data_IF_400454383022
#
_entry.id   IF_400454383022
#
_cell.length_a   1.000
_cell.length_b   1.000
_cell.length_c   1.000
_cell.angle_alpha   90.00
_cell.angle_beta   90.00
_cell.angle_gamma   90.00
#
_symmetry.space_group_name_H-M   'P 1'
#
loop_
_entity.id
_entity.type
_entity.pdbx_description
1 polymer ?
#
# COMPACT_ATOMS: atom_id res chain seq x y z
N UNK A 1 -41.17 5.66 15.53
CA UNK A 1 -41.18 6.07 14.13
C UNK A 1 -40.18 7.59 14.68
N UNK A 2 -39.06 7.93 14.29
CA UNK A 2 -38.38 9.32 14.66
C UNK A 2 -39.50 10.68 13.56
N UNK A 3 -39.51 11.22 14.08
CA UNK A 3 -40.32 12.91 13.55
C UNK A 3 -39.16 12.71 12.39
N UNK A 4 -39.66 12.67 11.19
CA UNK A 4 -39.08 13.01 9.95
C UNK A 4 -38.84 14.48 10.04
N UNK A 5 -37.91 15.38 10.02
CA UNK A 5 -37.58 16.70 10.38
C UNK A 5 -37.86 16.79 9.27
N UNK A 6 -38.50 18.22 9.02
CA UNK A 6 -38.98 18.88 7.59
C UNK A 6 -37.43 19.31 6.80
N UNK A 7 -36.28 19.20 7.13
CA UNK A 7 -35.50 19.34 6.83
C UNK A 7 -35.29 19.37 4.86
N UNK A 8 -35.16 19.98 3.99
CA UNK A 8 -34.93 19.24 2.55
C UNK A 8 -33.39 19.62 2.09
N UNK A 9 -33.10 18.14 1.94
CA UNK A 9 -31.23 18.63 2.07
C UNK A 9 -30.73 19.38 0.89
N UNK A 10 -29.94 19.80 0.16
CA UNK A 10 -30.01 20.65 -0.77
C UNK A 10 -29.43 19.78 -2.07
N UNK A 11 -28.56 18.72 -1.40
CA UNK A 11 -27.85 17.68 -2.39
C UNK A 11 -28.55 16.16 -2.22
N UNK A 12 -29.75 15.93 -1.63
CA UNK A 12 -29.86 14.81 -1.23
C UNK A 12 -31.68 14.75 -2.15
N UNK A 13 -31.78 14.84 -3.06
CA UNK A 13 -33.58 15.56 -3.82
C UNK A 13 -34.54 14.61 -3.02
N UNK A 14 -34.32 13.07 -2.76
CA UNK A 14 -34.88 12.28 -2.17
C UNK A 14 -35.71 12.63 -0.72
N UNK A 15 -34.89 13.49 0.08
CA UNK A 15 -35.13 14.36 1.11
C UNK A 15 -36.31 14.98 1.43
N UNK A 16 -36.62 15.49 -0.12
CA UNK A 16 -38.04 16.33 0.08
C UNK A 16 -39.55 15.54 -0.10
N UNK A 17 -40.61 15.43 0.32
CA UNK A 17 -41.60 14.27 0.86
C UNK A 17 -41.76 15.03 -0.85
N UNK A 18 -41.97 15.72 -1.52
CA UNK A 18 -42.93 15.71 -2.53
C UNK A 18 -42.16 15.26 -4.40
N UNK A 19 -40.57 14.95 -3.65
CA UNK A 19 -40.16 14.09 -4.57
C UNK A 19 -39.85 12.64 -4.36
N UNK A 20 -40.27 12.09 -3.14
CA UNK A 20 -39.37 10.92 -2.49
C UNK A 20 -40.82 9.84 -2.67
N UNK A 21 -41.73 10.48 -2.84
CA UNK A 21 -43.39 10.01 -3.51
C UNK A 21 -43.26 9.29 -4.69
N UNK A 22 -42.89 10.13 -5.66
CA UNK A 22 -42.65 9.52 -6.95
C UNK A 22 -41.96 8.46 -7.58
N UNK A 23 -40.77 8.50 -6.57
CA UNK A 23 -39.54 7.41 -6.35
C UNK A 23 -40.06 6.09 -5.52
N UNK A 24 -40.69 6.32 -4.57
CA UNK A 24 -41.59 5.12 -4.24
C UNK A 24 -42.65 4.42 -4.84
N UNK A 25 -43.09 5.10 -5.92
CA UNK A 25 -44.61 4.83 -6.75
C UNK A 25 -43.41 3.91 -7.50
N UNK A 26 -42.58 4.93 -8.16
CA UNK A 26 -41.78 4.28 -9.30
C UNK A 26 -41.22 2.90 -9.14
N UNK A 27 -40.83 2.51 -7.53
CA UNK A 27 -40.28 1.01 -7.43
C UNK A 27 -41.10 0.40 -6.86
N UNK A 28 -42.48 0.84 -6.84
CA UNK A 28 -43.85 0.06 -6.03
C UNK A 28 -43.67 -0.21 -4.91
N UNK A 29 -43.27 0.57 -4.03
CA UNK A 29 -42.83 0.49 -2.42
C UNK A 29 -43.99 1.46 -1.70
N UNK A 30 -44.89 1.88 -0.93
CA UNK A 30 -45.73 2.60 0.06
C UNK A 30 -44.77 3.65 0.91
N UNK A 31 -43.96 2.78 1.53
CA UNK A 31 -42.63 3.31 2.12
C UNK A 31 -41.18 2.74 2.25
N UNK A 32 -40.61 3.49 2.30
CA UNK A 32 -38.56 3.58 2.03
C UNK A 32 -38.20 2.61 3.48
N UNK A 33 -39.22 2.11 4.14
CA UNK A 33 -38.54 0.93 5.10
C UNK A 33 -39.29 -0.13 4.74
N UNK A 34 -40.19 -0.47 3.75
CA UNK A 34 -40.06 -1.80 2.98
C UNK A 34 -39.22 -2.08 2.21
N UNK A 35 -38.07 -1.16 1.51
CA UNK A 35 -36.92 -2.01 0.66
C UNK A 35 -36.00 -2.43 1.79
N UNK A 36 -36.47 -1.95 2.60
CA UNK A 36 -35.40 -3.06 4.11
C UNK A 36 -35.86 -4.70 4.53
N UNK A 37 -36.76 -4.97 3.85
CA UNK A 37 -37.59 -5.93 3.78
C UNK A 37 -36.87 -7.28 3.66
N UNK A 38 -35.77 -7.36 3.05
CA UNK A 38 -34.85 -8.12 3.13
C UNK A 38 -33.65 -8.55 3.90
N UNK A 39 -33.69 -7.76 5.28
CA UNK A 39 -32.99 -7.48 6.50
C UNK A 39 -34.14 -8.06 7.23
N UNK A 40 -33.65 -9.61 7.85
CA UNK A 40 -34.14 -10.56 8.67
C UNK A 40 -34.90 -9.35 9.79
N UNK A 41 -35.72 -9.62 10.69
CA UNK A 41 -36.45 -8.80 11.55
C UNK A 41 -35.49 -8.40 12.93
N UNK A 42 -35.31 -9.86 13.34
CA UNK A 42 -34.04 -10.10 14.62
C UNK A 42 -33.17 -9.14 14.66
N UNK A 43 -33.02 -8.14 12.98
CA UNK A 43 -31.40 -7.96 13.03
C UNK A 43 -31.84 -6.55 12.84
N UNK A 44 -33.01 -6.18 12.47
CA UNK A 44 -33.68 -4.63 12.52
C UNK A 44 -33.76 -3.67 13.29
N UNK A 45 -33.42 -2.48 13.47
CA UNK A 45 -33.02 -1.55 14.91
C UNK A 45 -34.57 -0.62 14.54
N UNK A 46 -35.14 -0.88 16.06
CA UNK A 46 -36.43 -0.47 15.62
C UNK A 46 -36.61 0.93 16.91
N UNK A 47 -35.47 1.31 17.38
CA UNK A 47 -35.10 2.43 18.48
C UNK A 47 -34.52 3.57 17.15
N UNK A 48 -34.73 4.78 17.86
CA UNK A 48 -33.38 6.01 17.10
C UNK A 48 -31.99 6.10 18.15
N UNK A 49 -30.85 5.25 17.20
CA UNK A 49 -29.99 5.81 17.41
C UNK A 49 -29.66 6.44 18.90
N UNK A 50 -28.88 6.61 20.08
CA UNK A 50 -29.09 7.34 21.27
C UNK A 50 -27.40 8.65 20.44
N UNK A 51 -27.39 9.19 19.73
CA UNK A 51 -26.50 10.27 19.41
C UNK A 51 -27.06 11.61 20.42
N UNK A 52 -25.84 12.07 20.28
CA UNK A 52 -25.29 13.64 20.38
C UNK A 52 -26.36 14.41 19.71
N UNK A 53 -26.80 15.81 20.00
CA UNK A 53 -27.32 16.35 19.67
C UNK A 53 -26.60 17.46 18.28
N UNK A 54 -26.96 17.63 17.08
CA UNK A 54 -26.41 17.78 16.14
C UNK A 54 -25.98 19.64 16.45
N UNK A 55 -24.97 19.70 15.90
CA UNK A 55 -24.00 20.98 16.03
C UNK A 55 -24.14 21.30 14.86
N UNK A 56 -25.31 22.71 14.44
CA UNK A 56 -25.90 23.05 13.40
C UNK A 56 -25.11 24.32 12.71
N UNK A 57 -24.35 25.06 13.34
CA UNK A 57 -23.49 26.16 13.16
C UNK A 57 -21.89 25.07 12.89
N UNK A 58 -21.68 25.89 11.45
CA UNK A 58 -19.95 25.26 11.33
C UNK A 58 -19.37 25.84 12.68
N UNK A 59 -19.40 27.44 12.78
CA UNK A 59 -18.20 27.51 13.96
C UNK A 59 -18.63 27.16 15.41
N UNK A 60 -20.07 26.39 15.73
CA UNK A 60 -19.66 25.77 16.84
C UNK A 60 -19.62 24.77 16.68
N UNK A 61 -19.43 23.80 15.48
CA UNK A 61 -18.93 22.76 15.38
C UNK A 61 -17.11 22.85 15.35
N UNK A 62 -16.87 23.81 14.68
CA UNK A 62 -15.41 24.00 14.94
C UNK A 62 -14.90 24.16 16.28
N UNK A 63 -15.27 25.15 17.02
CA UNK A 63 -15.13 25.38 18.05
C UNK A 63 -15.19 24.05 19.12
N UNK A 64 -16.26 23.36 18.94
CA UNK A 64 -16.44 22.05 19.92
C UNK A 64 -14.78 20.94 19.23
N UNK A 65 -14.50 21.32 18.20
CA UNK A 65 -13.54 19.88 17.75
C UNK A 65 -12.35 20.65 18.44
N UNK A 66 -12.14 22.21 18.04
CA UNK A 66 -11.10 22.80 18.41
C UNK A 66 -10.91 22.40 19.84
N UNK A 67 -11.13 22.62 20.68
CA UNK A 67 -11.77 22.46 22.21
C UNK A 67 -11.87 20.60 22.91
N UNK A 68 -12.24 19.57 21.65
CA UNK A 68 -11.42 18.37 21.94
C UNK A 68 -10.02 17.90 21.40
N UNK A 69 -9.59 18.75 20.17
CA UNK A 69 -7.97 18.51 20.01
C UNK A 69 -7.38 19.42 21.00
N UNK A 70 -7.73 20.42 21.62
CA UNK A 70 -7.17 21.04 22.81
C UNK A 70 -6.40 19.72 23.64
N UNK A 71 -7.02 19.07 23.93
CA UNK A 71 -6.75 18.31 24.93
C UNK A 71 -5.79 17.38 24.35
N UNK A 72 -5.05 16.90 23.14
CA UNK A 72 -4.24 16.18 22.52
C UNK A 72 -3.16 16.69 22.58
N UNK A 73 -2.12 15.72 22.68
CA UNK A 73 -0.19 16.08 22.59
C UNK A 73 -0.21 15.71 20.97
N UNK A 74 0.62 16.60 20.50
CA UNK A 74 0.81 16.85 19.23
C UNK A 74 2.76 16.50 19.31
N UNK A 75 3.03 15.92 18.18
CA UNK A 75 3.84 16.12 17.78
C UNK A 75 4.59 17.51 17.03
N UNK A 76 3.45 18.24 17.03
CA UNK A 76 4.38 19.25 16.61
C UNK A 76 4.73 20.39 17.86
N UNK A 77 4.68 20.11 18.94
CA UNK A 77 5.06 20.61 20.53
C UNK A 77 6.35 19.72 21.30
N UNK A 78 5.85 18.19 21.00
CA UNK A 78 6.58 17.67 21.95
C UNK A 78 7.28 16.23 20.50
N UNK A 79 8.67 16.18 21.31
CA UNK A 79 9.41 14.80 20.33
C UNK A 79 8.55 13.64 20.65
N UNK A 80 8.22 12.87 19.57
CA UNK A 80 7.81 10.95 19.24
C UNK A 80 8.36 10.24 18.87
N UNK A 81 9.25 9.44 20.08
CA UNK A 81 10.06 8.08 19.85
C UNK A 81 9.08 6.86 19.56
N UNK A 82 7.81 6.80 19.58
CA UNK A 82 7.10 5.76 19.30
C UNK A 82 7.52 4.59 18.11
N UNK A 83 7.76 4.92 16.90
CA UNK A 83 8.33 5.06 15.58
C UNK A 83 6.75 3.92 15.26
N UNK A 84 6.56 2.41 14.98
CA UNK A 84 5.73 2.05 14.97
C UNK A 84 5.33 1.98 13.13
N UNK A 85 4.50 1.98 12.27
CA UNK A 85 4.15 2.04 10.98
C UNK A 85 4.07 2.86 10.14
N UNK A 86 3.71 4.42 11.28
CA UNK A 86 3.64 5.65 10.74
C UNK A 86 4.68 6.52 11.76
N UNK A 87 5.68 7.21 10.86
CA UNK A 87 6.45 7.55 11.79
C UNK A 87 6.39 9.55 11.22
N UNK A 88 6.96 10.57 11.90
CA UNK A 88 6.67 11.97 11.79
C UNK A 88 8.28 12.17 11.01
N UNK A 89 7.88 12.77 9.95
CA UNK A 89 9.12 13.53 8.99
C UNK A 89 8.32 14.78 8.52
N UNK A 90 9.26 15.79 7.72
CA UNK A 90 8.83 16.79 7.61
C UNK A 90 8.10 16.67 5.78
N UNK A 91 7.04 17.20 5.64
CA UNK A 91 5.90 17.39 4.44
C UNK A 91 6.27 18.30 4.01
N UNK A 92 7.07 18.81 2.36
CA UNK A 92 6.80 20.09 2.00
C UNK A 92 5.80 20.86 2.09
N UNK A 93 5.21 21.86 2.02
CA UNK A 93 3.81 22.30 1.11
C UNK A 93 3.51 22.28 -0.17
N UNK A 94 4.32 21.62 -0.67
CA UNK A 94 4.51 21.67 -2.30
C UNK A 94 4.03 20.51 -2.19
N UNK A 95 4.00 19.73 -1.69
CA UNK A 95 3.13 18.25 -1.74
C UNK A 95 1.32 18.24 -1.27
N UNK A 96 1.11 19.05 -0.55
CA UNK A 96 -0.38 19.52 -0.58
C UNK A 96 -0.91 20.32 -1.32
N UNK A 97 -0.26 21.54 -1.91
CA UNK A 97 -0.41 22.38 -3.09
C UNK A 97 -0.70 21.50 -4.20
N UNK A 98 0.21 20.22 -4.52
CA UNK A 98 0.33 19.50 -5.79
C UNK A 98 -1.18 18.48 -5.51
N UNK A 99 -0.52 17.66 -4.31
CA UNK A 99 -1.82 16.95 -4.34
C UNK A 99 -3.29 17.11 -4.70
N UNK A 100 -3.47 18.39 -3.76
CA UNK A 100 -4.94 19.45 -3.98
C UNK A 100 -5.69 19.74 -5.35
N UNK A 101 -4.69 19.41 -6.44
CA UNK A 101 -5.08 20.10 -7.77
C UNK A 101 -5.78 18.90 -8.29
N UNK A 102 -6.99 19.33 -8.49
CA UNK A 102 -8.42 18.77 -9.38
C UNK A 102 -7.96 17.85 -10.10
N UNK A 103 -6.92 17.79 -10.87
CA UNK A 103 -6.19 16.46 -11.79
C UNK A 103 -5.94 15.40 -11.35
N UNK A 104 -5.57 15.77 -10.21
CA UNK A 104 -5.18 14.43 -8.81
C UNK A 104 -6.61 13.99 -8.36
N UNK A 105 -7.24 14.87 -7.80
CA UNK A 105 -8.96 13.95 -7.48
C UNK A 105 -9.66 13.85 -8.29
N UNK A 106 -9.43 13.09 -9.40
CA UNK A 106 -10.33 12.31 -10.32
C UNK A 106 -10.72 10.86 -9.59
N UNK A 107 -11.47 10.05 -10.29
CA UNK A 107 -11.61 8.66 -10.42
C UNK A 107 -10.70 7.70 -9.73
N UNK A 108 -11.06 6.96 -9.11
CA UNK A 108 -10.35 5.40 -8.88
C UNK A 108 -9.39 4.66 -9.82
N UNK A 109 -8.09 4.53 -9.70
CA UNK A 109 -6.81 4.34 -10.64
C UNK A 109 -7.74 2.92 -11.29
N UNK A 110 -7.57 2.81 -12.27
CA UNK A 110 -7.61 1.50 -13.12
C UNK A 110 -8.43 1.32 -14.13
N UNK A 111 -9.66 1.64 -14.33
CA UNK A 111 -11.01 1.09 -15.20
C UNK A 111 -11.47 2.31 -16.10
N UNK A 112 -11.33 3.57 -15.17
CA UNK A 112 -12.06 4.78 -15.94
C UNK A 112 -10.87 5.79 -16.86
N UNK A 113 -11.65 5.55 -17.85
CA UNK A 113 -10.69 6.78 -19.16
C UNK A 113 -10.92 7.89 -18.24
N UNK A 114 -10.89 8.18 -17.12
CA UNK A 114 -10.98 9.62 -16.42
C UNK A 114 -9.66 9.62 -15.79
N UNK A 115 -9.03 8.35 -15.04
CA UNK A 115 -7.68 8.37 -14.50
C UNK A 115 -6.03 8.47 -15.13
N UNK A 116 -6.47 8.22 -16.87
CA UNK A 116 -5.69 8.78 -18.10
C UNK A 116 -4.74 9.34 -17.38
N UNK A 117 -4.83 10.94 -17.05
CA UNK A 117 -4.56 12.09 -16.69
C UNK A 117 -2.56 11.64 -15.56
N UNK A 118 -3.25 10.69 -14.75
CA UNK A 118 -2.55 10.67 -13.80
C UNK A 118 -1.18 9.21 -13.92
N UNK A 119 -1.35 9.09 -14.90
CA UNK A 119 -0.70 7.60 -15.91
C UNK A 119 0.86 8.34 -15.60
N UNK A 120 1.13 9.60 -16.30
CA UNK A 120 2.57 10.05 -16.32
C UNK A 120 3.30 10.01 -14.75
N UNK A 121 1.98 10.84 -14.00
CA UNK A 121 2.50 11.10 -12.38
C UNK A 121 3.02 9.80 -11.66
N UNK A 122 1.76 8.64 -12.28
CA UNK A 122 2.21 7.19 -11.44
C UNK A 122 3.96 6.12 -12.34
N UNK A 123 3.94 6.94 -13.52
CA UNK A 123 5.68 6.59 -14.04
C UNK A 123 6.21 7.07 -13.54
N UNK A 124 6.43 8.32 -13.45
CA UNK A 124 7.05 9.46 -12.41
C UNK A 124 7.49 9.02 -11.50
N UNK A 125 6.84 8.50 -10.71
CA UNK A 125 7.12 8.64 -9.18
C UNK A 125 7.72 6.74 -8.99
N UNK A 126 6.82 6.25 -9.95
CA UNK A 126 7.43 4.58 -9.99
C UNK A 126 9.07 4.42 -10.18
N UNK A 127 9.24 4.97 -11.50
CA UNK A 127 11.13 5.58 -11.84
C UNK A 127 11.70 5.95 -10.78
N UNK A 128 11.02 7.04 -10.13
CA UNK A 128 11.87 8.01 -9.30
C UNK A 128 12.47 7.10 -7.59
N UNK A 129 10.80 6.25 -7.44
CA UNK A 129 11.32 5.48 -6.53
C UNK A 129 12.48 4.38 -7.08
N UNK A 130 12.34 3.39 -8.37
CA UNK A 130 13.12 2.46 -8.52
C UNK A 130 14.60 3.05 -8.67
N UNK A 131 14.94 4.60 -9.11
CA UNK A 131 16.30 4.88 -9.17
C UNK A 131 16.73 5.09 -7.61
N UNK A 132 15.84 5.29 -6.91
CA UNK A 132 16.35 5.11 -5.42
C UNK A 132 17.05 3.67 -4.48
N UNK A 133 16.06 2.68 -5.28
CA UNK A 133 16.22 1.63 -4.60
C UNK A 133 16.96 0.36 -5.39
N UNK A 134 17.47 1.27 -6.81
CA UNK A 134 18.51 0.44 -7.90
C UNK A 134 17.17 -0.85 -8.34
N UNK A 135 15.99 -0.65 -8.75
CA UNK A 135 15.50 -1.32 -9.50
C UNK A 135 14.82 -0.81 -10.28
N UNK A 136 14.39 -1.78 -11.52
CA UNK A 136 13.59 -1.29 -12.95
C UNK A 136 12.31 -1.58 -12.57
N UNK A 137 11.49 -2.45 -11.97
CA UNK A 137 10.25 -1.97 -11.78
C UNK A 137 9.83 -1.94 -10.47
N UNK A 138 8.80 -0.57 -10.30
CA UNK A 138 8.21 -0.58 -9.02
C UNK A 138 6.90 -0.77 -9.39
N UNK A 139 5.65 -1.22 -8.15
CA UNK A 139 4.06 -1.49 -8.52
C UNK A 139 3.61 0.11 -7.94
N UNK A 140 2.63 0.20 -8.91
CA UNK A 140 1.80 1.37 -8.01
C UNK A 140 1.88 0.87 -6.89
N UNK A 141 1.77 2.53 -5.89
CA UNK A 141 1.27 2.11 -4.65
C UNK A 141 0.14 0.99 -3.96
N UNK A 142 0.65 0.12 -3.20
CA UNK A 142 -0.05 -0.88 -2.07
C UNK A 142 -0.95 -0.12 -1.02
N UNK A 143 -1.54 -0.36 -0.19
CA UNK A 143 -2.10 0.11 0.96
C UNK A 143 -0.90 0.86 1.84
N UNK A 144 0.01 -0.55 2.26
CA UNK A 144 0.87 0.11 3.16
C UNK A 144 2.19 -0.69 2.92
N UNK A 145 3.20 -0.61 3.80
CA UNK A 145 4.08 -1.63 3.70
C UNK A 145 3.67 -3.04 4.26
N UNK A 146 2.75 -3.67 4.89
CA UNK A 146 2.23 -4.64 5.32
C UNK A 146 1.78 -5.78 4.31
N UNK A 147 1.09 -4.43 3.11
CA UNK A 147 0.36 -5.19 2.32
C UNK A 147 1.48 -5.36 1.28
N UNK A 148 2.21 -4.78 1.24
CA UNK A 148 3.31 -5.26 0.28
C UNK A 148 3.67 -6.52 -0.10
N UNK A 149 4.75 -6.11 1.43
CA UNK A 149 5.65 -7.38 1.74
C UNK A 149 4.79 -8.73 1.98
N UNK A 150 4.07 -8.99 2.53
CA UNK A 150 2.86 -10.06 2.41
C UNK A 150 2.32 -10.47 1.30
N UNK A 151 1.99 -9.35 -0.02
CA UNK A 151 1.62 -9.86 -1.45
C UNK A 151 2.59 -10.29 -1.72
N UNK A 152 4.48 -9.89 -1.73
CA UNK A 152 5.44 -10.15 -2.03
C UNK A 152 5.98 -11.70 -1.51
N UNK A 153 5.63 -12.07 -0.25
CA UNK A 153 5.91 -13.52 -0.01
C UNK A 153 4.86 -14.14 -0.61
N UNK A 154 3.43 -13.80 -1.24
CA UNK A 154 2.81 -14.84 -1.75
C UNK A 154 3.47 -15.04 -3.29
N UNK A 155 3.83 -13.76 -3.78
CA UNK A 155 4.99 -13.86 -4.82
C UNK A 155 5.69 -14.74 -5.23
N UNK A 156 6.35 -14.55 -4.00
CA UNK A 156 7.65 -15.31 -3.92
C UNK A 156 7.68 -16.78 -4.11
N UNK A 157 6.04 -17.32 -3.67
CA UNK A 157 6.03 -18.69 -2.98
C UNK A 157 5.44 -19.04 -4.64
N UNK A 158 5.01 -18.18 -5.33
CA UNK A 158 4.58 -18.46 -7.20
C UNK A 158 5.79 -18.88 -7.63
N UNK A 159 6.43 -17.40 -7.40
CA UNK A 159 8.03 -17.87 -8.48
C UNK A 159 8.54 -18.96 -8.57
N UNK A 160 8.80 -19.02 -6.71
CA UNK A 160 9.51 -20.90 -6.70
C UNK A 160 8.99 -21.80 -6.68
N UNK A 161 7.65 -21.76 -6.75
CA UNK A 161 6.52 -23.13 -6.67
C UNK A 161 6.92 -23.47 -4.97
N UNK A 162 7.23 -22.46 -3.84
CA UNK A 162 7.67 -22.85 -2.51
C UNK A 162 6.48 -22.65 -1.47
N UNK A 163 6.95 -23.38 -0.59
CA UNK A 163 5.55 -22.89 0.36
C UNK A 163 5.68 -22.21 1.56
N UNK A 164 6.78 -21.68 2.18
CA UNK A 164 7.69 -21.63 2.97
C UNK A 164 8.50 -20.67 3.39
N UNK A 165 8.22 -20.02 4.25
CA UNK A 165 8.98 -18.27 4.34
C UNK A 165 9.82 -18.05 5.77
N UNK A 166 10.45 -17.83 5.52
CA UNK A 166 11.74 -16.99 6.78
C UNK A 166 11.47 -15.90 6.88
N UNK A 167 11.08 -15.28 8.31
CA UNK A 167 11.29 -14.24 8.33
C UNK A 167 12.08 -13.95 9.64
N UNK A 168 12.50 -12.62 9.39
CA UNK A 168 13.38 -12.37 10.74
C UNK A 168 12.56 -11.73 11.94
N UNK A 169 12.73 -12.45 12.97
CA UNK A 169 12.39 -12.08 14.15
C UNK A 169 12.39 -10.52 14.78
N UNK A 170 13.04 -9.75 14.16
CA UNK A 170 13.08 -8.26 14.51
C UNK A 170 12.25 -7.64 14.01
N UNK A 171 11.53 -8.09 12.48
CA UNK A 171 10.20 -7.17 12.05
C UNK A 171 8.81 -6.99 12.90
N UNK A 172 8.74 -5.81 12.60
CA UNK A 172 7.46 -5.18 13.79
C UNK A 172 6.25 -6.24 14.13
N UNK A 173 5.28 -6.72 14.84
CA UNK A 173 4.87 -6.57 15.55
C UNK A 173 3.40 -6.94 14.84
N UNK A 174 3.49 -5.64 14.32
CA UNK A 174 2.29 -5.33 12.96
C UNK A 174 2.31 -6.46 12.08
N UNK A 175 3.53 -6.06 11.37
CA UNK A 175 4.08 -6.89 10.03
C UNK A 175 3.97 -8.37 10.34
N UNK A 176 4.77 -8.71 11.60
CA UNK A 176 4.68 -10.50 11.84
C UNK A 176 3.04 -10.97 11.73
N UNK A 177 2.35 -10.01 12.83
CA UNK A 177 0.70 -10.56 12.75
C UNK A 177 0.01 -10.23 11.16
N UNK A 178 0.72 -9.89 10.36
CA UNK A 178 -0.19 -9.22 8.68
C UNK A 178 0.46 -10.62 8.02
N UNK A 179 1.40 -10.70 7.88
CA UNK A 179 2.08 -12.16 7.85
C UNK A 179 1.09 -13.06 8.21
N UNK A 180 1.45 -13.61 9.24
CA UNK A 180 0.63 -14.90 9.93
C UNK A 180 -0.73 -14.57 9.56
N UNK A 181 -1.78 -13.43 9.51
CA UNK A 181 -2.87 -13.56 8.91
C UNK A 181 -3.25 -13.41 7.31
N UNK A 182 -2.22 -13.13 6.65
CA UNK A 182 -2.77 -12.51 5.39
C UNK A 182 -1.73 -13.86 4.17
N UNK A 183 -0.49 -14.70 4.68
CA UNK A 183 0.02 -15.97 4.26
C UNK A 183 -0.45 -16.99 4.59
N UNK A 184 -0.69 -17.21 5.81
CA UNK A 184 -1.15 -18.53 6.90
C UNK A 184 -1.69 -19.83 5.88
N UNK A 185 -2.66 -19.20 4.82
CA UNK A 185 -3.53 -20.24 3.82
C UNK A 185 -2.37 -21.11 2.61
N UNK A 186 -1.81 -20.00 2.74
CA UNK A 186 -0.74 -20.33 1.43
C UNK A 186 0.88 -21.08 2.22
N UNK A 187 1.27 -20.28 2.88
CA UNK A 187 2.56 -20.19 3.12
C UNK A 187 2.70 -20.56 4.83
N UNK A 188 4.43 -21.42 5.02
CA UNK A 188 4.34 -22.04 6.50
C UNK A 188 5.52 -20.75 6.61
N UNK A 189 4.82 -20.14 8.16
CA UNK A 189 5.85 -18.60 8.07
C UNK A 189 6.58 -19.36 9.86
N UNK A 190 8.12 -19.10 9.66
CA UNK A 190 9.20 -19.32 10.45
C UNK A 190 9.93 -18.18 11.04
N UNK A 191 10.12 -18.03 11.96
CA UNK A 191 10.77 -17.04 12.15
C UNK A 191 12.61 -17.12 12.59
N UNK A 192 12.94 -16.61 12.16
CA UNK A 192 14.68 -16.54 12.38
C UNK A 192 14.81 -15.67 13.66
N UNK A 193 15.61 -16.45 14.45
CA UNK A 193 16.19 -15.91 15.51
C UNK A 193 17.33 -14.33 15.08
N UNK A 194 17.66 -13.65 16.23
CA UNK A 194 18.52 -12.27 16.34
C UNK A 194 19.65 -12.66 17.27
N UNK A 195 20.57 -12.04 17.18
CA UNK A 195 21.25 -11.89 18.33
C UNK A 195 20.70 -11.23 18.73
N UNK A 196 20.97 -11.57 20.56
CA UNK A 196 20.34 -9.84 21.49
C UNK A 196 21.31 -9.01 21.59
N UNK A 197 22.54 -9.09 21.36
CA UNK A 197 23.85 -7.95 21.87
C UNK A 197 23.66 -7.20 20.63
N UNK A 198 23.35 -7.88 19.43
CA UNK A 198 23.82 -7.12 18.47
C UNK A 198 22.44 -6.66 17.66
N UNK A 199 21.76 -7.13 17.63
CA UNK A 199 20.00 -6.96 16.90
C UNK A 199 20.16 -7.81 15.61
N UNK A 200 20.98 -8.53 15.04
CA UNK A 200 21.65 -8.73 13.96
C UNK A 200 20.29 -10.20 13.58
N UNK A 201 20.40 -10.45 12.62
CA UNK A 201 19.93 -11.86 12.17
C UNK A 201 20.71 -13.16 12.42
N UNK A 202 20.58 -14.01 13.00
CA UNK A 202 21.48 -15.03 13.66
C UNK A 202 21.60 -15.91 12.11
N UNK A 203 22.79 -15.79 11.34
CA UNK A 203 23.34 -16.63 10.37
C UNK A 203 22.84 -18.20 10.60
N UNK A 204 23.31 -18.55 11.30
CA UNK A 204 23.53 -19.59 11.49
C UNK A 204 21.93 -20.67 12.10
N UNK A 205 21.39 -19.37 12.80
CA UNK A 205 19.66 -20.28 12.32
C UNK A 205 19.38 -19.78 11.42
N UNK A 206 19.79 -19.08 10.45
CA UNK A 206 19.10 -18.84 9.30
C UNK A 206 19.56 -20.25 8.28
N UNK A 207 21.13 -20.04 8.68
CA UNK A 207 21.31 -21.68 7.70
C UNK A 207 20.77 -22.96 8.07
N UNK A 208 20.76 -23.14 9.28
CA UNK A 208 19.75 -24.33 9.74
C UNK A 208 17.99 -24.58 9.05
N UNK A 209 17.73 -23.18 9.21
CA UNK A 209 16.17 -23.43 8.37
C UNK A 209 16.07 -23.07 7.34
N UNK A 210 17.00 -22.92 6.47
CA UNK A 210 17.42 -22.65 4.77
C UNK A 210 17.13 -24.31 4.86
N UNK A 211 15.96 -24.40 3.64
CA UNK A 211 15.69 -25.89 3.09
C UNK A 211 15.08 -25.21 1.52
N UNK A 212 14.92 -26.72 1.02
CA UNK A 212 14.71 -26.32 -0.68
C UNK A 212 12.76 -26.46 -0.24
N UNK A 213 12.69 -26.06 0.86
CA UNK A 213 11.18 -25.47 0.73
C UNK A 213 10.83 -23.88 0.90
N UNK A 214 12.19 -23.58 1.03
CA UNK A 214 11.96 -22.20 1.47
C UNK A 214 11.71 -21.47 0.14
N UNK A 215 10.90 -20.43 0.38
CA UNK A 215 10.49 -19.31 -1.25
C UNK A 215 11.29 -18.34 -0.80
N UNK A 216 11.48 -17.82 0.12
CA UNK A 216 12.10 -16.21 0.44
C UNK A 216 12.23 -16.42 2.00
N UNK A 217 13.20 -15.35 2.27
CA UNK A 217 13.69 -14.83 3.28
C UNK A 217 13.19 -13.53 3.38
N UNK A 218 12.50 -13.29 4.50
CA UNK A 218 12.19 -11.51 4.61
C UNK A 218 13.18 -11.13 5.92
N UNK A 219 14.01 -10.18 5.75
CA UNK A 219 14.00 -8.92 6.73
C UNK A 219 14.25 -7.40 6.29
N UNK A 220 14.28 -6.69 7.67
CA UNK A 220 13.87 -5.13 7.43
C UNK A 220 15.51 -4.77 7.73
N UNK A 221 15.88 -3.50 6.71
CA UNK A 221 17.13 -2.73 7.06
C UNK A 221 17.12 -0.87 6.27
N UNK A 222 16.52 -0.62 7.34
CA UNK A 222 16.70 -0.70 8.76
C UNK A 222 16.01 -1.74 9.65
N UNK A 223 15.69 -2.20 10.75
CA UNK A 223 15.01 -3.22 11.83
C UNK A 223 14.37 -2.04 11.80
N UNK A 224 13.13 -3.14 12.13
CA UNK A 224 11.99 -2.00 13.24
C UNK A 224 12.68 -1.80 14.71
N UNK A 225 13.72 -2.95 15.03
CA UNK A 225 14.51 -2.40 16.15
C UNK A 225 15.21 -1.03 15.98
N UNK A 226 15.73 -0.63 15.39
CA UNK A 226 16.36 0.54 14.31
C UNK A 226 18.08 -0.03 14.10
N UNK A 227 18.17 -1.12 13.71
CA UNK A 227 19.39 -1.64 13.78
C UNK A 227 19.36 -2.10 12.29
N UNK A 228 20.80 -1.88 11.72
CA UNK A 228 20.96 -1.94 10.68
C UNK A 228 21.80 -3.31 9.92
N UNK A 229 20.98 -3.69 9.19
CA UNK A 229 21.71 -5.28 9.28
C UNK A 229 22.75 -5.43 8.09
N UNK A 230 23.63 -4.80 8.79
CA UNK A 230 24.99 -5.39 8.21
C UNK A 230 25.75 -6.61 7.39
N UNK A 231 24.95 -7.76 7.47
CA UNK A 231 25.16 -9.15 7.00
C UNK A 231 24.14 -9.34 6.14
N UNK A 232 23.16 -8.02 5.42
CA UNK A 232 22.17 -8.13 4.72
C UNK A 232 22.81 -8.77 3.23
N UNK A 233 24.40 -8.82 2.66
CA UNK A 233 24.55 -9.96 1.53
C UNK A 233 24.69 -11.12 1.86
N UNK A 234 25.22 -11.09 3.37
CA UNK A 234 25.45 -12.66 3.66
C UNK A 234 23.78 -13.54 3.87
N UNK A 235 22.93 -12.85 4.17
CA UNK A 235 21.55 -13.28 4.02
C UNK A 235 21.06 -13.94 2.80
N UNK A 236 21.42 -12.98 1.63
CA UNK A 236 20.69 -13.35 0.52
C UNK A 236 21.89 -14.24 -0.49
N UNK A 237 22.98 -13.92 0.18
CA UNK A 237 23.71 -15.39 -0.45
C UNK A 237 23.27 -16.78 0.65
N UNK A 238 23.11 -16.70 1.80
CA UNK A 238 22.41 -18.07 1.93
C UNK A 238 21.02 -19.07 1.54
N UNK A 239 20.34 -17.35 1.61
CA UNK A 239 19.24 -17.79 0.44
C UNK A 239 19.42 -18.43 -1.18
N UNK A 240 20.26 -17.60 -1.85
CA UNK A 240 19.97 -17.86 -3.13
C UNK A 240 21.10 -19.60 -3.19
N UNK A 241 21.78 -19.65 -2.23
CA UNK A 241 21.76 -20.67 -2.54
C UNK A 241 20.92 -22.32 -2.53
N UNK A 242 20.40 -21.98 -1.75
CA UNK A 242 19.08 -23.00 -1.55
C UNK A 242 17.90 -22.38 -2.76
N UNK A 243 18.40 -21.67 -4.07
CA UNK A 243 17.41 -21.42 -5.09
C UNK A 243 16.06 -20.44 -3.82
N UNK A 244 15.87 -19.90 -3.03
CA UNK A 244 15.20 -19.34 -2.28
C UNK A 244 15.41 -17.55 -2.55
N UNK A 245 14.48 -16.93 -2.83
CA UNK A 245 14.10 -15.72 -3.07
C UNK A 245 14.73 -14.35 -1.71
N UNK A 246 15.52 -13.22 -1.81
CA UNK A 246 15.19 -12.40 -0.37
C UNK A 246 14.23 -11.64 -1.18
N UNK A 247 13.60 -10.52 0.15
CA UNK A 247 12.33 -9.71 0.26
C UNK A 247 13.36 -8.65 1.67
N UNK A 248 13.21 -7.40 1.34
CA UNK A 248 14.00 -6.64 1.95
C UNK A 248 12.81 -5.38 2.55
N UNK A 249 12.84 -5.63 3.56
CA UNK A 249 11.77 -4.24 3.81
C UNK A 249 12.40 -3.09 3.87
N UNK A 250 12.18 -1.77 2.90
CA UNK A 250 13.46 -1.10 3.35
C UNK A 250 12.47 0.70 4.07
N UNK A 251 13.15 1.57 4.28
CA UNK A 251 12.72 2.53 4.84
C UNK A 251 13.09 3.72 3.59
N UNK A 252 12.67 3.88 2.26
CA UNK A 252 12.94 4.74 1.11
C UNK A 252 13.92 6.45 1.82
N UNK A 253 13.97 6.79 2.80
CA UNK A 253 14.64 7.87 3.63
C UNK A 253 15.86 7.41 3.75
N UNK A 254 16.46 6.34 4.43
CA UNK A 254 17.26 5.44 4.91
C UNK A 254 18.36 5.25 3.64
N UNK A 255 17.60 5.45 2.63
CA UNK A 255 18.87 5.37 1.19
C UNK A 255 19.47 6.73 1.01
N UNK A 256 19.53 7.46 1.56
CA UNK A 256 20.02 9.05 1.78
C UNK A 256 21.43 8.49 2.10
N UNK A 257 21.52 7.31 2.91
CA UNK A 257 22.21 7.27 3.69
C UNK A 257 23.38 5.81 3.54
N UNK A 258 22.23 4.62 3.29
CA UNK A 258 22.10 3.35 3.00
C UNK A 258 22.40 2.99 1.36
N UNK A 259 22.77 2.00 1.04
CA UNK A 259 23.27 2.06 -0.48
C UNK A 259 22.16 1.07 -0.61
N UNK A 260 21.64 1.20 -2.14
CA UNK A 260 20.25 0.83 -2.37
C UNK A 260 20.59 -1.09 -2.37
N UNK A 261 19.27 -1.50 -2.04
CA UNK A 261 19.30 -2.99 -2.08
C UNK A 261 19.13 -4.03 -2.72
N UNK A 262 19.11 -3.34 -3.97
CA UNK A 262 19.42 -4.28 -5.52
C UNK A 262 20.80 -4.14 -5.50
N UNK A 263 21.97 -3.77 -4.63
CA UNK A 263 23.75 -3.58 -4.83
C UNK A 263 23.94 -4.47 -3.83
N UNK A 264 23.14 -4.82 -2.86
CA UNK A 264 23.53 -6.03 -2.05
C UNK A 264 22.97 -7.26 -2.37
N UNK A 265 22.61 -7.49 -2.95
CA UNK A 265 22.04 -8.88 -3.52
C UNK A 265 20.74 -9.48 -3.08
N UNK A 266 19.04 -7.93 -2.76
CA UNK A 266 17.92 -8.04 -2.36
C UNK A 266 17.22 -8.52 -3.64
N UNK A 267 16.17 -9.45 -4.00
CA UNK A 267 15.62 -9.94 -5.35
C UNK A 267 14.47 -8.89 -5.46
N UNK A 268 14.04 -8.43 -4.15
CA UNK A 268 12.52 -8.04 -4.20
C UNK A 268 12.96 -6.80 -2.85
N UNK A 269 12.18 -5.55 -3.24
CA UNK A 269 12.30 -4.79 -1.94
C UNK A 269 10.79 -3.99 -1.69
N UNK A 270 10.13 -4.04 -0.69
CA UNK A 270 9.15 -3.54 -0.26
C UNK A 270 9.56 -2.55 1.30
N UNK A 271 8.24 -1.64 0.66
CA UNK A 271 8.13 -0.66 2.03
C UNK A 271 7.22 0.23 1.92
N UNK A 272 7.23 1.06 2.43
CA UNK A 272 6.44 2.36 2.46
C UNK A 272 6.77 3.81 2.25
N UNK A 273 6.76 4.33 1.08
CA UNK A 273 6.73 5.79 0.59
C UNK A 273 6.08 6.83 1.11
N UNK A 274 5.05 6.87 2.65
CA UNK A 274 4.91 7.62 3.08
C UNK A 274 5.82 8.98 3.46
N UNK A 275 7.31 8.43 4.04
CA UNK A 275 7.95 9.41 4.16
C UNK A 275 8.48 10.51 3.41
N UNK A 276 8.27 9.90 1.85
CA UNK A 276 8.56 10.85 0.71
C UNK A 276 7.66 12.03 0.65
N UNK A 277 6.09 12.19 1.30
CA UNK A 277 5.73 13.42 1.61
C UNK A 277 4.14 13.21 1.79
N UNK A 278 4.01 12.30 2.32
CA UNK A 278 2.64 12.11 2.66
C UNK A 278 2.70 12.17 4.46
N UNK A 279 1.12 13.22 4.76
CA UNK A 279 1.42 13.54 6.26
C UNK A 279 0.74 12.21 7.16
N UNK A 280 1.02 12.19 8.59
CA UNK A 280 0.66 10.47 9.29
C UNK A 280 -0.15 10.44 9.23
N UNK A 281 -1.20 11.28 8.72
CA UNK A 281 -2.86 11.09 9.07
C UNK A 281 -3.08 10.14 9.90
N UNK A 282 -2.91 9.83 11.16
CA UNK A 282 -3.59 9.22 12.28
C UNK A 282 -3.11 8.01 12.10
N UNK A 283 -1.99 7.67 11.13
CA UNK A 283 -1.93 5.81 10.87
C UNK A 283 -2.33 5.93 9.95
N UNK A 284 -2.90 6.21 8.91
CA UNK A 284 -3.68 5.99 7.61
C UNK A 284 -3.11 6.65 6.44
N UNK A 285 -3.45 6.14 5.44
CA UNK A 285 -3.17 7.36 3.94
C UNK A 285 -1.37 6.81 3.92
N UNK A 286 -1.06 5.98 4.20
CA UNK A 286 0.33 4.90 3.67
C UNK A 286 0.12 4.69 2.06
N UNK A 287 1.65 4.82 1.77
CA UNK A 287 2.18 4.48 0.24
C UNK A 287 2.47 2.89 0.16
N UNK A 288 2.33 2.23 0.27
CA UNK A 288 3.35 0.50 0.57
C UNK A 288 4.02 0.18 -1.05
N UNK A 289 5.02 -0.06 -1.33
CA UNK A 289 5.64 -0.40 -3.00
C UNK A 289 6.17 -1.84 -2.69
N UNK A 290 6.63 -2.29 -4.15
CA UNK A 290 7.09 -3.14 -4.35
C UNK A 290 7.72 -3.09 -5.57
N UNK A 291 9.03 -3.50 -5.59
CA UNK A 291 10.33 -3.07 -6.34
C UNK A 291 11.14 -4.27 -6.91
N UNK A 292 11.92 -4.31 -7.93
CA UNK A 292 12.36 -6.03 -8.43
C UNK A 292 12.60 -5.32 -9.60
N UNK A 293 13.96 -6.46 -10.01
CA UNK A 293 14.69 -6.13 -11.53
C UNK A 293 13.47 -6.29 -12.59
N UNK A 294 13.81 -5.71 -13.63
CA UNK A 294 12.98 -5.97 -15.12
C UNK A 294 13.53 -7.16 -15.34
N UNK A 295 12.67 -8.83 -14.89
CA UNK A 295 13.01 -9.93 -15.54
C UNK A 295 11.18 -10.75 -15.53
N UNK A 296 11.36 -11.50 -16.54
CA UNK A 296 9.65 -11.72 -17.16
C UNK A 296 9.35 -13.03 -15.87
N UNK A 297 10.32 -13.35 -14.93
CA UNK A 297 10.42 -14.16 -13.89
C UNK A 297 9.12 -13.57 -12.93
N UNK A 298 9.66 -11.95 -12.46
CA UNK A 298 9.05 -11.13 -11.55
C UNK A 298 7.69 -10.69 -11.99
N UNK A 299 7.97 -9.92 -13.59
CA UNK A 299 6.81 -9.16 -14.26
C UNK A 299 5.46 -9.89 -14.17
N UNK A 300 5.85 -11.00 -14.61
CA UNK A 300 4.57 -11.52 -14.79
C UNK A 300 3.49 -12.08 -13.26
N UNK A 301 4.54 -11.88 -11.80
CA UNK A 301 3.96 -12.21 -10.69
C UNK A 301 3.39 -10.80 -10.15
N UNK A 302 3.60 -10.05 -10.31
CA UNK A 302 3.41 -8.69 -9.80
C UNK A 302 1.63 -8.74 -9.82
N UNK A 303 1.52 -7.92 -7.96
CA UNK A 303 0.38 -8.43 -7.61
C UNK A 303 -0.46 -6.85 -7.57
N UNK A 304 -0.05 -6.16 -8.08
CA UNK A 304 -0.19 -4.82 -8.62
C UNK A 304 -0.07 -4.13 -10.14
N UNK A 305 -0.85 -2.97 -10.38
CA UNK A 305 -0.61 -2.62 -11.50
C UNK A 305 1.28 -2.49 -11.59
N UNK A 306 1.65 -1.95 -12.65
CA UNK A 306 2.60 -1.48 -13.43
C UNK A 306 2.62 -0.48 -14.50
N UNK A 307 3.34 0.78 -14.64
CA UNK A 307 3.06 1.70 -15.67
C UNK A 307 4.56 2.09 -16.13
N UNK A 308 4.14 1.73 -17.38
CA UNK A 308 5.29 1.73 -18.66
C UNK A 308 5.29 3.45 -19.71
N UNK A 309 6.42 2.94 -20.15
CA UNK A 309 6.57 3.78 -21.62
C UNK A 309 6.68 2.84 -22.26
N UNK A 310 5.36 2.82 -23.52
CA UNK A 310 5.52 1.78 -24.76
C UNK A 310 5.48 2.36 -25.98
N UNK A 311 6.08 1.36 -27.39
CA UNK A 311 6.06 2.26 -28.41
C UNK A 311 4.47 2.42 -28.97
N UNK A 312 4.44 3.37 -29.73
CA UNK A 312 3.08 3.29 -30.62
C UNK A 312 3.44 2.90 -31.88
N UNK A 313 2.40 2.95 -32.67
CA UNK A 313 2.71 2.32 -34.27
C UNK A 313 3.28 3.21 -34.93
N UNK A 314 3.85 4.48 -34.39
CA UNK A 314 5.06 5.59 -35.25
C UNK A 314 6.18 5.28 -34.52
N UNK A 315 7.23 5.71 -35.75
CA UNK A 315 8.27 5.54 -35.05
C UNK A 315 8.63 7.07 -34.11
N UNK A 316 9.35 6.68 -32.77
CA UNK A 316 9.54 7.73 -31.99
C UNK A 316 8.28 8.21 -31.33
N UNK A 317 7.44 7.56 -31.36
CA UNK A 317 6.10 8.30 -30.13
C UNK A 317 6.01 7.18 -29.09
N UNK A 318 5.60 7.51 -28.18
CA UNK A 318 5.72 6.59 -26.97
C UNK A 318 4.36 6.92 -26.28
N UNK A 319 3.60 5.91 -25.45
CA UNK A 319 2.89 5.89 -25.00
C UNK A 319 2.51 5.44 -23.52
N UNK A 320 1.43 6.12 -22.75
CA UNK A 320 2.02 5.40 -21.03
C UNK A 320 1.05 4.31 -21.37
N UNK A 321 1.34 3.37 -20.37
CA UNK A 321 0.27 2.17 -20.54
C UNK A 321 0.53 2.03 -18.85
N UNK A 322 -0.63 0.99 -18.56
CA UNK A 322 -0.72 0.22 -17.55
C UNK A 322 -0.87 -1.11 -17.48
N UNK A 323 -0.29 -1.97 -16.85
CA UNK A 323 -1.00 -3.78 -16.81
C UNK A 323 -0.81 -4.06 -15.32
N UNK A 324 -1.96 -4.80 -15.21
CA UNK A 324 -1.94 -5.64 -14.25
C UNK A 324 -1.95 -7.33 -14.46
N UNK A 325 -0.41 -7.49 -13.98
CA UNK A 325 -0.13 -9.00 -14.68
C UNK A 325 -0.52 -10.08 -14.28
N UNK A 326 -0.92 -10.01 -12.93
CA UNK A 326 -1.74 -11.49 -12.10
C UNK A 326 -3.32 -11.02 -13.09
N UNK A 327 -3.45 -11.14 -14.13
CA UNK A 327 -4.54 -11.55 -14.90
C UNK A 327 -4.54 -13.02 -15.09
N UNK A 328 -5.53 -13.67 -15.03
CA UNK A 328 -6.31 -14.27 -15.49
C UNK A 328 -5.57 -15.63 -16.09
N UNK A 329 -5.45 -16.91 -15.60
CA UNK A 329 -5.00 -18.02 -15.94
C UNK A 329 -5.40 -18.34 -17.57
N UNK A 330 -6.12 -17.43 -18.15
CA UNK A 330 -6.48 -18.02 -19.49
C UNK A 330 -6.14 -16.72 -20.74
N UNK A 331 -5.48 -15.94 -20.04
CA UNK A 331 -4.98 -14.42 -20.99
C UNK A 331 -3.49 -14.89 -21.34
N UNK A 332 -3.28 -14.81 -22.73
CA UNK A 332 -2.27 -14.55 -23.26
C UNK A 332 -1.35 -13.38 -22.28
N UNK A 333 -0.17 -13.59 -21.58
CA UNK A 333 0.18 -12.74 -21.38
C UNK A 333 1.01 -11.42 -22.59
N UNK A 334 0.08 -10.34 -22.69
CA UNK A 334 0.60 -9.60 -23.64
C UNK A 334 1.93 -8.57 -23.67
N UNK A 335 2.80 -9.67 -24.21
CA UNK A 335 4.17 -8.89 -23.62
C UNK A 335 4.34 -7.28 -23.87
N UNK A 336 4.27 -6.49 -22.78
CA UNK A 336 4.42 -4.97 -22.87
C UNK A 336 6.01 -5.21 -22.60
N UNK A 337 6.78 -4.50 -23.68
CA UNK A 337 7.91 -3.99 -23.98
C UNK A 337 7.67 -2.66 -22.98
N UNK A 338 8.59 -3.50 -21.56
CA UNK A 338 9.00 -2.27 -20.94
C UNK A 338 10.35 -1.83 -20.60
N UNK A 339 10.09 -0.49 -21.18
CA UNK A 339 11.15 0.37 -21.94
C UNK A 339 11.74 0.84 -20.60
N UNK A 340 12.67 0.17 -19.89
CA UNK A 340 13.46 0.84 -18.39
C UNK A 340 14.13 2.05 -19.03
N UNK A 341 13.70 3.09 -18.75
CA UNK A 341 14.33 4.10 -18.87
C UNK A 341 15.64 3.66 -18.41
N UNK A 342 16.98 3.66 -19.62
CA UNK A 342 18.17 3.75 -19.40
C UNK A 342 18.60 5.47 -18.34
N UNK A 343 19.43 4.82 -17.54
CA UNK A 343 20.65 5.94 -16.36
C UNK A 343 20.98 6.96 -16.85
N UNK A 344 20.77 7.22 -17.54
CA UNK A 344 21.07 8.35 -18.80
C UNK A 344 20.48 9.47 -19.45
N UNK A 345 19.50 10.19 -19.17
CA UNK A 345 18.66 10.98 -19.35
C UNK A 345 17.53 10.48 -20.13
N UNK A 346 17.04 11.50 -20.07
CA UNK A 346 15.95 11.78 -21.51
C UNK A 346 16.07 11.93 -23.11
N UNK A 347 15.42 11.20 -23.73
CA UNK A 347 16.24 12.67 -25.11
C UNK A 347 15.43 13.54 -25.44
N UNK A 348 16.04 14.44 -25.55
CA UNK A 348 16.10 16.03 -25.53
C UNK A 348 14.69 16.24 -26.57
#
# INVERSE_FOLDING_TARGET
>A
MSKRTNFVHPYMPSSDPKREQPLLDTVGVSDASELYNVIPENLRLHRSLDLPKPLLSEQALERHIEDLFSKNTSCKKNLNFLGAGCWQHYVPKICDEIANRAEFKTAYCGDTYSDKGKYQAMFEYTSMLGELLGYDLVSCPVYDWCCAMSSTILMAGRITNRSKVLVASTAGEERLSHIHNFCRAKMQIEKVKYDPETGLMDLEDLKAKMTEKVACVYFENPSYLGFIEVNANKICDIAHEKGALTVAGIDPISLGVLEAPALYGVDIAVGDAQPLGNHMNCGGGMCGFIASRDDSLYLNEYPNFLFALVPTGKEGEFGLASALMIAHPTSPAIPLPIISVPPHGWPE
#
